data_IF_795716645539
#
_entry.id   IF_795716645539
#
_cell.length_a   1.000
_cell.length_b   1.000
_cell.length_c   1.000
_cell.angle_alpha   90.00
_cell.angle_beta   90.00
_cell.angle_gamma   90.00
#
_symmetry.space_group_name_H-M   'P 1'
#
loop_
_entity.id
_entity.type
_entity.pdbx_description
1 polymer ?
#
# COMPACT_ATOMS: atom_id res chain seq x y z
N UNK A 1 -0.42 13.06 -33.91
CA UNK A 1 -0.73 14.30 -33.48
C UNK A 1 -1.40 15.53 -33.75
N UNK A 2 -1.72 16.65 -33.18
CA UNK A 2 -1.90 17.55 -33.55
C UNK A 2 -0.79 18.34 -33.32
N UNK A 3 0.17 18.71 -34.45
CA UNK A 3 1.27 18.40 -35.40
C UNK A 3 2.20 19.43 -34.07
N UNK A 4 2.14 20.02 -32.71
CA UNK A 4 2.61 20.08 -31.89
C UNK A 4 1.92 19.55 -30.31
N UNK A 5 1.63 18.03 -30.26
CA UNK A 5 1.32 17.89 -29.11
C UNK A 5 1.73 18.37 -27.49
N UNK A 6 1.44 19.34 -27.55
CA UNK A 6 1.96 20.12 -26.50
C UNK A 6 0.82 19.89 -25.45
N UNK A 7 1.14 18.63 -24.97
CA UNK A 7 0.55 18.02 -23.40
C UNK A 7 0.53 19.01 -22.40
N UNK A 8 -1.12 19.36 -22.01
CA UNK A 8 -1.71 20.51 -21.00
C UNK A 8 -0.35 20.07 -19.82
N UNK A 9 0.17 20.96 -19.57
CA UNK A 9 1.25 20.94 -18.30
C UNK A 9 -0.05 21.09 -17.59
N UNK A 10 -0.45 20.04 -17.08
CA UNK A 10 -1.12 19.51 -15.61
C UNK A 10 -0.40 19.72 -14.47
N UNK A 11 -0.34 20.85 -14.34
CA UNK A 11 0.29 21.55 -13.07
C UNK A 11 1.36 21.22 -11.84
N UNK A 12 2.15 21.65 -11.76
CA UNK A 12 3.70 21.61 -10.78
C UNK A 12 2.91 20.68 -9.64
N UNK A 13 1.94 19.78 -8.93
CA UNK A 13 1.83 18.84 -7.81
C UNK A 13 1.13 17.86 -8.70
N UNK A 14 2.79 16.97 -8.55
CA UNK A 14 2.56 15.63 -8.73
C UNK A 14 1.90 14.94 -7.73
N UNK A 15 0.52 14.60 -8.70
CA UNK A 15 -0.64 13.77 -8.01
C UNK A 15 -0.12 12.28 -7.70
N UNK A 16 0.74 11.63 -8.52
CA UNK A 16 0.89 10.43 -8.99
C UNK A 16 2.57 9.73 -7.74
N UNK A 17 2.36 9.20 -7.17
CA UNK A 17 3.61 8.07 -6.81
C UNK A 17 4.33 8.03 -7.47
N UNK A 18 5.62 7.90 -7.12
CA UNK A 18 6.81 7.83 -8.04
C UNK A 18 7.12 6.28 -8.00
N UNK A 19 7.53 5.55 -8.97
CA UNK A 19 7.67 3.93 -8.86
C UNK A 19 8.86 3.91 -7.52
N UNK A 20 9.52 4.29 -7.05
CA UNK A 20 10.63 4.36 -5.70
C UNK A 20 9.69 4.38 -4.91
N UNK A 21 8.85 5.52 -4.32
CA UNK A 21 8.10 5.43 -3.45
C UNK A 21 6.69 4.50 -3.55
N UNK A 22 6.09 4.24 -4.60
CA UNK A 22 5.09 2.44 -4.56
C UNK A 22 6.07 1.63 -4.30
N UNK A 23 7.11 1.42 -4.53
CA UNK A 23 8.33 0.25 -3.89
C UNK A 23 8.39 0.28 -2.63
N UNK A 24 8.22 1.42 -1.86
CA UNK A 24 8.89 1.47 -0.46
C UNK A 24 7.46 0.95 0.35
N UNK A 25 6.34 2.18 -0.46
CA UNK A 25 4.90 1.85 0.57
C UNK A 25 4.64 0.07 0.18
N UNK A 26 5.08 -0.81 -0.57
CA UNK A 26 4.42 -1.37 -0.74
C UNK A 26 5.51 -3.08 -0.20
N UNK A 27 6.69 -2.73 -0.05
CA UNK A 27 7.43 -3.04 1.29
C UNK A 27 6.94 -3.00 2.59
N UNK A 28 6.61 -2.19 2.86
CA UNK A 28 5.99 -1.11 3.78
C UNK A 28 4.67 -2.05 4.58
N UNK A 29 3.83 -2.46 4.01
CA UNK A 29 2.28 -2.26 3.62
C UNK A 29 2.29 -3.83 3.60
N UNK A 30 2.85 -4.41 2.15
CA UNK A 30 3.17 -6.24 1.75
C UNK A 30 0.86 -6.32 0.96
N UNK A 31 0.63 -5.51 0.85
CA UNK A 31 -0.92 -5.51 0.28
C UNK A 31 -1.91 -5.04 0.89
N UNK A 32 -3.28 -4.98 0.95
CA UNK A 32 -3.64 -4.03 1.55
C UNK A 32 -4.19 -3.97 3.07
N UNK A 33 -4.02 -3.11 3.29
CA UNK A 33 -3.78 -2.76 5.11
C UNK A 33 -4.91 -2.95 5.62
N UNK A 34 -6.13 -3.14 5.48
CA UNK A 34 -7.77 -3.89 5.63
C UNK A 34 -7.35 -4.87 6.39
N UNK A 35 -7.65 -5.08 7.35
CA UNK A 35 -7.61 -5.89 8.35
C UNK A 35 -8.56 -7.51 7.99
N UNK A 36 -8.04 -8.58 7.25
CA UNK A 36 -8.76 -9.77 6.59
C UNK A 36 -9.28 -9.99 5.26
N UNK A 37 -8.30 -8.74 5.10
CA UNK A 37 -7.65 -8.84 3.41
C UNK A 37 -6.32 -9.79 2.80
N UNK A 38 -6.47 -10.44 2.16
CA UNK A 38 -5.76 -11.49 1.22
C UNK A 38 -5.00 -11.04 0.43
N UNK A 39 -5.14 -9.71 -0.29
CA UNK A 39 -4.82 -9.04 -1.02
C UNK A 39 -3.28 -8.41 -1.48
N UNK A 40 -2.58 -9.74 -2.20
CA UNK A 40 -0.81 -8.57 -2.32
C UNK A 40 -0.73 -7.54 -3.11
N UNK A 41 0.08 -6.74 -2.31
CA UNK A 41 0.97 -5.51 -2.73
C UNK A 41 0.55 -5.19 -4.65
N UNK A 42 1.10 -6.48 -5.21
CA UNK A 42 0.66 -5.98 -7.04
C UNK A 42 -0.86 -6.11 -7.46
N UNK A 43 -1.54 -5.98 -6.62
CA UNK A 43 -3.34 -6.25 -6.86
C UNK A 43 -4.24 -5.14 -5.77
N UNK A 44 -3.20 -3.93 -5.83
CA UNK A 44 -3.20 -2.52 -4.72
C UNK A 44 -3.09 -1.57 -5.66
N UNK A 45 -3.46 -0.46 -4.88
CA UNK A 45 -3.56 1.20 -5.39
C UNK A 45 -2.71 1.68 -3.84
N UNK A 46 -2.00 2.45 -4.90
CA UNK A 46 -1.78 3.56 -3.33
C UNK A 46 -2.30 4.81 -2.80
N UNK A 47 -3.14 5.03 -2.08
CA UNK A 47 -4.15 5.70 -1.34
C UNK A 47 -3.44 6.63 -0.44
N UNK A 48 -4.01 8.35 -0.66
CA UNK A 48 -3.55 9.17 0.24
C UNK A 48 -4.26 9.07 1.19
N UNK A 49 -3.57 9.05 2.47
CA UNK A 49 -4.06 8.93 3.70
C UNK A 49 -4.84 10.43 4.09
N UNK A 50 -4.20 11.42 3.83
CA UNK A 50 -4.73 12.74 3.67
C UNK A 50 -5.00 12.78 1.95
N UNK A 51 -6.25 13.31 1.85
CA UNK A 51 -6.52 13.23 0.29
C UNK A 51 -5.86 14.48 -0.13
N UNK A 52 -5.22 13.79 -1.40
CA UNK A 52 -4.35 15.17 -2.16
C UNK A 52 -5.05 16.27 -2.28
N UNK A 53 -6.38 16.49 -2.93
CA UNK A 53 -7.30 17.65 -2.66
C UNK A 53 -7.59 18.71 -1.60
N UNK A 54 -7.41 17.89 -0.89
CA UNK A 54 -6.87 18.89 0.76
C UNK A 54 -5.16 19.15 1.29
N UNK A 55 -4.98 18.81 0.03
CA UNK A 55 -3.25 19.37 0.49
C UNK A 55 -2.38 18.08 0.69
N UNK A 56 -2.76 16.73 1.04
CA UNK A 56 -2.08 15.98 1.03
C UNK A 56 -1.20 15.74 0.22
N UNK A 57 0.10 15.47 1.10
CA UNK A 57 1.73 15.30 0.20
C UNK A 57 1.64 14.11 -0.58
N UNK A 58 2.14 14.13 -1.90
CA UNK A 58 2.80 12.90 -2.26
C UNK A 58 4.36 12.35 -1.59
N UNK A 59 3.96 11.16 -0.56
CA UNK A 59 5.01 10.90 -0.18
C UNK A 59 4.76 9.72 0.45
N UNK A 60 5.41 9.42 1.20
CA UNK A 60 5.51 7.41 1.36
C UNK A 60 5.06 7.75 3.13
N UNK A 61 5.34 8.48 3.89
CA UNK A 61 4.50 9.08 5.13
C UNK A 61 2.84 9.38 5.06
N UNK A 62 2.55 9.51 3.67
CA UNK A 62 1.12 9.58 3.57
C UNK A 62 -0.13 8.90 2.43
N UNK A 63 1.19 7.81 1.91
CA UNK A 63 0.41 6.82 0.85
C UNK A 63 0.33 5.28 1.35
N UNK A 64 -0.54 5.22 1.21
CA UNK A 64 -0.46 3.69 1.89
C UNK A 64 -1.25 2.46 0.76
N UNK A 65 -1.73 1.33 0.91
CA UNK A 65 -1.63 -0.11 -0.05
C UNK A 65 -3.30 -0.07 0.38
N UNK A 66 -4.10 0.17 -0.83
CA UNK A 66 -5.84 -0.49 -0.63
C UNK A 66 -5.99 -1.63 -2.27
N UNK A 67 -6.64 -2.65 -1.56
CA UNK A 67 -7.34 -3.13 -2.76
C UNK A 67 -8.35 -2.67 -3.59
N UNK A 68 -8.53 -2.72 -4.66
CA UNK A 68 -9.98 -1.83 -5.63
C UNK A 68 -10.98 -2.01 -4.78
N UNK A 69 -11.49 -2.85 -3.84
CA UNK A 69 -12.95 -2.39 -3.57
C UNK A 69 -12.39 -1.37 -1.75
N UNK A 70 -11.14 -2.02 -1.37
CA UNK A 70 -11.18 -1.02 -0.66
C UNK A 70 -11.06 0.40 -0.77
N UNK A 71 -10.33 0.66 -1.65
CA UNK A 71 -9.38 1.63 -1.96
C UNK A 71 -10.79 2.47 -2.56
N UNK A 72 -11.97 2.33 -3.58
CA UNK A 72 -13.34 2.81 -3.54
C UNK A 72 -14.47 2.88 -2.49
N UNK A 73 -14.42 2.28 -1.52
CA UNK A 73 -15.42 2.12 -0.43
C UNK A 73 -14.62 2.89 0.82
N UNK A 74 -13.27 2.83 0.91
CA UNK A 74 -12.53 3.61 2.46
C UNK A 74 -13.56 5.21 2.90
N UNK A 75 -13.88 5.66 2.31
CA UNK A 75 -14.77 6.87 2.45
C UNK A 75 -16.37 6.70 3.13
N UNK A 76 -17.10 5.27 2.62
CA UNK A 76 -17.98 5.08 2.93
C UNK A 76 -18.23 3.58 3.79
N UNK A 77 -17.51 2.71 4.05
CA UNK A 77 -17.66 1.58 4.71
C UNK A 77 -17.21 1.77 5.84
N UNK A 78 -16.54 2.64 6.70
CA UNK A 78 -16.59 3.13 7.77
C UNK A 78 -15.07 2.71 8.64
N UNK A 79 -14.43 2.37 7.79
CA UNK A 79 -13.16 2.46 7.80
C UNK A 79 -12.23 3.56 7.91
N UNK A 80 -11.14 3.80 9.23
CA UNK A 80 -10.52 4.75 8.90
C UNK A 80 -8.86 4.78 8.90
N UNK A 81 -7.86 5.34 8.40
CA UNK A 81 -6.59 5.40 8.35
C UNK A 81 -5.93 6.09 8.91
N UNK A 82 -5.19 6.24 9.25
CA UNK A 82 -4.26 7.73 9.85
C UNK A 82 -2.45 6.81 9.46
N UNK A 83 -1.73 8.16 10.15
CA UNK A 83 -0.38 7.68 9.39
C UNK A 83 0.36 7.41 11.15
N UNK A 84 1.17 7.11 11.29
CA UNK A 84 1.88 7.36 13.41
C UNK A 84 3.34 6.79 12.60
N UNK A 85 4.67 7.75 12.30
CA UNK A 85 6.00 7.33 12.44
C UNK A 85 6.07 6.16 11.58
N UNK A 86 5.71 7.32 10.17
CA UNK A 86 5.61 6.67 8.84
C UNK A 86 5.21 4.70 8.98
N UNK A 87 4.08 4.45 9.55
CA UNK A 87 2.93 3.31 9.38
C UNK A 87 1.72 3.66 9.69
N UNK A 88 0.95 2.51 8.83
CA UNK A 88 0.07 3.08 8.69
C UNK A 88 -1.24 2.32 10.00
N UNK A 89 -2.30 2.97 10.20
CA UNK A 89 -3.04 2.40 11.59
C UNK A 89 -4.50 2.16 11.04
N UNK A 90 -4.95 1.33 11.39
CA UNK A 90 -6.44 1.23 11.03
C UNK A 90 -7.67 1.24 11.99
N UNK A 91 -8.63 1.85 12.04
CA UNK A 91 -9.90 2.09 12.89
C UNK A 91 -11.20 1.26 12.33
N UNK A 92 -11.71 0.21 12.58
CA UNK A 92 -12.58 -0.45 12.00
C UNK A 92 -14.04 -0.04 12.42
N UNK A 93 -15.15 0.02 11.51
CA UNK A 93 -16.15 0.59 11.70
C UNK A 93 -16.85 -0.05 13.14
N UNK A 94 -18.02 0.75 13.88
CA UNK A 94 -18.66 0.40 14.87
C UNK A 94 -19.07 -1.34 15.26
N UNK A 95 -19.46 -1.67 14.07
CA UNK A 95 -20.12 -3.26 13.78
C UNK A 95 -19.07 -4.33 14.18
N UNK A 96 -17.98 -4.07 13.72
CA UNK A 96 -16.30 -4.71 13.58
C UNK A 96 -15.84 -4.60 15.10
N UNK A 97 -15.79 -3.13 14.71
CA UNK A 97 -14.88 -2.87 16.45
C UNK A 97 -15.76 -1.88 16.72
N UNK A 98 -16.29 -2.81 18.00
CA UNK A 98 -17.02 -1.85 19.58
C UNK A 98 -16.04 -0.73 19.86
N UNK A 99 -14.70 -1.50 19.96
CA UNK A 99 -13.91 -0.75 20.95
C UNK A 99 -13.58 0.06 20.75
N UNK A 100 -13.56 0.71 18.98
CA UNK A 100 -13.35 1.68 18.49
C UNK A 100 -11.76 1.86 18.64
N UNK A 101 -10.77 0.76 18.59
CA UNK A 101 -9.34 1.61 18.78
C UNK A 101 -8.59 1.38 17.48
N UNK A 102 -7.76 2.09 17.49
CA UNK A 102 -6.77 2.29 16.34
C UNK A 102 -5.94 1.36 16.30
N UNK A 103 -5.44 0.41 15.54
CA UNK A 103 -4.34 -0.54 15.09
C UNK A 103 -3.61 -0.74 14.54
N UNK A 104 -2.54 -1.17 14.22
CA UNK A 104 -1.40 -1.12 13.11
C UNK A 104 -2.09 -2.14 12.12
N UNK A 105 -1.97 -1.35 11.11
CA UNK A 105 -2.38 -2.22 9.73
C UNK A 105 -1.63 -3.94 9.81
N UNK A 106 -1.96 -4.53 9.31
CA UNK A 106 -1.60 -6.01 9.21
C UNK A 106 -0.34 -5.76 8.00
N UNK A 107 0.42 -6.41 7.83
CA UNK A 107 1.45 -6.61 6.78
C UNK A 107 1.29 -8.16 6.57
N UNK A 108 0.94 -8.00 4.86
CA UNK A 108 1.09 -9.43 4.44
C UNK A 108 2.40 -10.31 4.89
N UNK A 109 1.67 -11.08 4.97
CA UNK A 109 3.08 -12.14 4.53
C UNK A 109 3.14 -13.24 3.77
N UNK A 110 2.46 -13.13 2.74
CA UNK A 110 2.13 -13.87 0.89
C UNK A 110 3.50 -12.92 0.29
N UNK A 111 3.76 -11.57 0.93
CA UNK A 111 5.61 -10.51 0.54
C UNK A 111 6.22 -11.16 1.07
N UNK A 112 6.47 -12.07 2.31
CA UNK A 112 7.90 -12.50 3.07
C UNK A 112 8.19 -13.72 1.77
N UNK A 113 9.01 -13.11 1.16
CA UNK A 113 9.93 -13.91 -0.08
C UNK A 113 10.13 -15.77 1.07
N UNK A 114 9.87 -16.86 0.32
CA UNK A 114 10.10 -18.31 0.93
C UNK A 114 11.45 -18.21 1.37
N UNK A 115 11.75 -19.23 2.41
CA UNK A 115 12.86 -19.18 2.53
C UNK A 115 13.51 -20.15 1.13
N UNK A 116 14.51 -19.45 1.23
CA UNK A 116 15.66 -20.54 0.03
C UNK A 116 15.43 -22.23 0.26
N UNK A 117 15.06 -22.38 -0.76
CA UNK A 117 15.13 -24.23 -0.86
C UNK A 117 16.72 -24.69 -0.32
N UNK A 118 16.91 -25.52 0.75
CA UNK A 118 18.89 -25.96 0.98
C UNK A 118 18.91 -26.66 -0.32
N UNK A 119 20.16 -25.61 -0.41
CA UNK A 119 20.98 -26.15 -1.49
C UNK A 119 21.36 -27.43 -1.57
N UNK A 120 21.41 -28.05 -2.13
CA UNK A 120 21.59 -29.73 -2.64
C UNK A 120 23.34 -29.95 -2.35
N UNK A 121 23.71 -30.66 -0.99
CA UNK A 121 24.92 -30.94 -1.03
C UNK A 121 25.20 -31.75 -2.43
N UNK A 122 26.45 -31.05 -2.74
CA UNK A 122 26.89 -31.61 -4.12
C UNK A 122 27.84 -32.63 -3.69
N UNK A 123 27.59 -33.88 -3.81
CA UNK A 123 27.79 -34.60 -3.91
C UNK A 123 29.49 -35.32 -4.35
N UNK A 124 30.52 -35.73 -3.56
CA UNK A 124 32.20 -35.23 -3.63
C UNK A 124 32.23 -36.51 -4.87
N UNK A 125 32.84 -35.92 -5.83
CA UNK A 125 32.92 -37.08 -7.21
C UNK A 125 34.19 -37.86 -6.32
N UNK A 126 33.94 -38.94 -6.55
CA UNK A 126 35.20 -39.70 -6.32
C UNK A 126 35.83 -40.42 -7.42
N UNK A 127 37.31 -40.45 -7.51
CA UNK A 127 38.07 -39.91 -8.68
C UNK A 127 37.80 -41.32 -9.17
#
# INVERSE_FOLDING_TARGET
>A
FGENGDVLYLGDKIRCFTAKQRAAIAARDGGCIIPGSTIPARWTEVHHVLPWEQGGPTNIENGTLLCWFHHHTINTNGWKIRMVKGRPQVLGPLLWDPSQTWRPAQTHRANTPSPEPPLKRQSPHVS
#
